data_IF_088414288600
#
_entry.id   IF_088414288600
#
_cell.length_a   1.000
_cell.length_b   1.000
_cell.length_c   1.000
_cell.angle_alpha   90.00
_cell.angle_beta   90.00
_cell.angle_gamma   90.00
#
_symmetry.space_group_name_H-M   'P 1'
#
loop_
_entity.id
_entity.type
_entity.pdbx_description
1 polymer ?
#
# COMPACT_ATOMS: atom_id res chain seq x y z
N UNK A 1 13.94 -14.52 -29.90
CA UNK A 1 13.99 -13.42 -29.01
C UNK A 1 13.84 -14.29 -27.87
N UNK A 2 14.53 -14.08 -27.09
CA UNK A 2 14.51 -15.06 -26.01
C UNK A 2 13.66 -14.29 -24.85
N UNK A 3 12.86 -15.21 -24.06
CA UNK A 3 11.84 -15.33 -22.87
C UNK A 3 12.72 -14.84 -21.31
N UNK A 4 12.32 -13.18 -21.02
CA UNK A 4 13.31 -12.93 -19.90
C UNK A 4 12.56 -13.46 -18.74
N UNK A 5 13.59 -14.15 -17.76
CA UNK A 5 12.76 -14.53 -16.69
C UNK A 5 13.34 -13.72 -15.52
N UNK A 6 12.01 -13.71 -14.34
CA UNK A 6 12.43 -12.32 -13.20
C UNK A 6 11.48 -13.29 -12.40
N UNK A 7 12.31 -12.92 -11.34
CA UNK A 7 12.05 -13.40 -9.78
C UNK A 7 11.70 -12.13 -8.93
N UNK A 8 10.66 -12.51 -8.56
CA UNK A 8 10.25 -11.21 -7.57
C UNK A 8 10.40 -12.09 -5.66
N UNK A 9 11.16 -11.75 -5.27
CA UNK A 9 11.24 -11.78 -3.46
C UNK A 9 10.10 -11.24 -2.44
N UNK A 10 9.12 -11.86 -2.22
CA UNK A 10 8.03 -11.72 -1.35
C UNK A 10 6.97 -11.95 -1.91
N UNK A 11 5.82 -12.41 -0.97
CA UNK A 11 3.82 -12.46 -1.70
C UNK A 11 3.62 -11.05 -0.23
N UNK A 12 4.27 -10.85 -0.32
CA UNK A 12 3.32 -9.29 0.34
C UNK A 12 2.68 -8.82 -0.84
N UNK A 13 1.92 -7.37 -0.26
CA UNK A 13 1.61 -6.12 -1.20
C UNK A 13 2.76 -5.79 -2.03
N UNK A 14 3.94 -5.72 -1.98
CA UNK A 14 4.69 -4.80 -2.51
C UNK A 14 5.22 -5.82 -3.57
N UNK A 15 5.58 -7.10 -2.60
CA UNK A 15 5.95 -8.46 -3.77
C UNK A 15 5.21 -8.66 -5.07
N UNK A 16 3.81 -8.55 -4.54
CA UNK A 16 2.83 -9.18 -5.46
C UNK A 16 2.11 -7.98 -6.53
N UNK A 17 2.53 -6.85 -6.13
CA UNK A 17 2.17 -5.41 -6.91
C UNK A 17 3.00 -5.49 -7.95
N UNK A 18 4.15 -5.71 -7.50
CA UNK A 18 5.89 -5.48 -8.36
C UNK A 18 5.52 -6.72 -9.50
N UNK A 19 5.44 -7.58 -9.11
CA UNK A 19 5.09 -9.01 -9.82
C UNK A 19 3.80 -8.70 -11.12
N UNK A 20 2.60 -8.30 -10.71
CA UNK A 20 1.54 -7.76 -11.18
C UNK A 20 2.21 -6.54 -12.50
N UNK A 21 3.02 -5.25 -12.10
CA UNK A 21 3.16 -4.52 -12.96
C UNK A 21 4.80 -5.28 -13.72
N UNK A 22 5.66 -5.86 -13.03
CA UNK A 22 6.47 -6.45 -14.20
C UNK A 22 5.88 -7.34 -15.17
N UNK A 23 4.79 -8.23 -14.86
CA UNK A 23 4.07 -8.90 -15.94
C UNK A 23 3.51 -7.75 -17.16
N UNK A 24 2.79 -7.18 -16.95
CA UNK A 24 2.18 -6.14 -17.29
C UNK A 24 3.45 -5.46 -18.34
N UNK A 25 4.38 -4.58 -17.88
CA UNK A 25 4.96 -3.48 -18.65
C UNK A 25 6.46 -4.24 -19.26
N UNK A 26 6.40 -5.56 -19.21
CA UNK A 26 7.89 -6.15 -19.40
C UNK A 26 7.47 -6.89 -20.66
N UNK A 27 7.34 -6.72 -21.84
CA UNK A 27 7.78 -7.23 -23.20
C UNK A 27 8.40 -8.96 -22.99
N UNK A 28 7.44 -9.60 -23.48
CA UNK A 28 7.76 -11.24 -22.87
C UNK A 28 8.90 -11.41 -21.82
N UNK A 29 8.18 -11.35 -21.06
CA UNK A 29 8.66 -11.59 -19.41
C UNK A 29 7.62 -13.43 -18.72
N UNK A 30 8.85 -14.04 -18.41
CA UNK A 30 8.42 -14.94 -17.32
C UNK A 30 8.10 -14.40 -16.06
N UNK A 31 7.57 -13.98 -14.70
CA UNK A 31 7.84 -13.74 -13.48
C UNK A 31 6.99 -14.62 -12.72
N UNK A 32 7.66 -15.19 -11.36
CA UNK A 32 7.95 -16.10 -10.81
C UNK A 32 8.25 -15.19 -8.90
N UNK A 33 6.98 -15.12 -8.28
CA UNK A 33 6.96 -15.09 -7.21
C UNK A 33 7.93 -15.94 -6.26
N UNK A 34 8.77 -16.26 -5.83
CA UNK A 34 9.24 -16.81 -4.53
C UNK A 34 8.80 -15.88 -3.21
N UNK A 35 8.65 -16.36 -2.11
CA UNK A 35 8.29 -16.47 -0.81
C UNK A 35 8.36 -17.22 -0.03
N UNK A 36 8.85 -17.18 1.55
CA UNK A 36 8.46 -18.09 2.65
C UNK A 36 7.19 -18.34 3.07
N UNK A 37 6.41 -17.49 2.96
CA UNK A 37 5.21 -17.02 3.64
C UNK A 37 4.10 -16.47 2.46
N UNK A 38 3.17 -16.47 2.30
CA UNK A 38 1.73 -16.67 1.19
C UNK A 38 0.29 -15.97 1.97
N UNK A 39 -0.58 -15.33 1.48
CA UNK A 39 -1.99 -15.15 1.76
C UNK A 39 -2.00 -16.34 2.56
N UNK A 40 -2.78 -16.12 4.32
CA UNK A 40 -3.04 -15.21 4.95
C UNK A 40 -1.80 -14.78 5.85
N UNK A 41 -0.24 -15.63 5.69
CA UNK A 41 0.74 -15.04 6.82
C UNK A 41 1.63 -14.09 6.50
N UNK A 42 0.99 -13.31 5.94
CA UNK A 42 2.21 -12.26 5.43
C UNK A 42 1.99 -11.31 6.38
N UNK A 43 2.85 -10.24 6.71
CA UNK A 43 2.69 -8.69 7.13
C UNK A 43 1.66 -7.69 6.54
N UNK A 44 1.39 -7.93 5.53
CA UNK A 44 0.21 -7.15 4.17
C UNK A 44 -1.32 -7.14 5.05
N UNK A 45 -1.42 -8.84 5.47
CA UNK A 45 -2.39 -9.11 5.93
C UNK A 45 -3.02 -8.94 7.18
N UNK A 46 -2.09 -8.01 8.11
CA UNK A 46 -2.65 -7.86 9.38
C UNK A 46 -2.88 -6.13 9.48
N UNK A 47 -2.15 -5.26 8.07
CA UNK A 47 -2.10 -4.01 7.97
C UNK A 47 -3.73 -3.71 8.09
N UNK A 48 -3.89 -2.34 8.93
CA UNK A 48 -5.36 -1.84 8.68
C UNK A 48 -5.91 -1.66 7.99
N UNK A 49 -4.83 -1.15 6.13
CA UNK A 49 -5.62 -0.98 5.42
C UNK A 49 -5.44 0.24 4.78
N UNK A 50 -5.80 1.28 5.62
CA UNK A 50 -5.92 2.99 5.56
C UNK A 50 -4.84 3.22 4.24
N UNK A 51 -5.04 4.38 3.25
CA UNK A 51 -4.04 4.91 2.06
C UNK A 51 -4.07 6.05 3.06
N UNK A 52 -2.84 6.41 3.85
CA UNK A 52 -2.87 7.72 4.57
C UNK A 52 -1.06 7.89 4.66
N UNK A 53 -0.30 8.61 3.59
CA UNK A 53 0.81 7.79 4.10
C UNK A 53 1.67 8.90 4.94
N UNK A 54 2.49 8.34 5.58
CA UNK A 54 3.76 8.92 6.67
C UNK A 54 4.87 9.45 5.74
N UNK A 55 5.66 10.32 6.75
CA UNK A 55 6.43 10.97 6.41
C UNK A 55 7.80 10.08 6.76
N UNK A 56 8.86 10.21 6.12
CA UNK A 56 9.77 9.24 5.63
C UNK A 56 11.54 9.91 6.07
N UNK A 57 12.19 10.13 6.79
CA UNK A 57 13.52 11.19 6.54
C UNK A 57 14.36 10.92 5.56
N UNK A 58 14.55 9.69 5.03
CA UNK A 58 15.10 9.43 3.77
C UNK A 58 14.44 9.81 2.45
N UNK A 59 13.33 10.09 2.47
CA UNK A 59 12.78 10.26 1.45
C UNK A 59 12.23 11.51 0.97
N UNK A 60 12.70 12.47 0.00
CA UNK A 60 12.12 13.48 -0.42
C UNK A 60 10.30 13.66 -0.60
N UNK A 61 9.85 14.44 -0.04
CA UNK A 61 8.64 14.76 0.17
C UNK A 61 8.20 14.57 -1.25
N UNK A 62 8.79 15.37 -2.19
CA UNK A 62 7.97 15.10 -3.76
C UNK A 62 7.89 13.76 -4.37
N UNK A 63 8.75 12.81 -3.82
CA UNK A 63 9.00 11.76 -4.49
C UNK A 63 7.70 10.60 -3.17
N UNK A 64 7.68 11.14 -2.42
CA UNK A 64 6.26 10.48 -1.61
C UNK A 64 5.07 10.71 -2.26
N UNK A 65 4.86 12.20 -2.09
CA UNK A 65 3.53 12.90 -2.69
C UNK A 65 3.16 12.17 -4.18
N UNK A 66 4.57 12.25 -5.42
CA UNK A 66 4.65 10.99 -6.35
C UNK A 66 3.66 10.24 -6.24
N UNK A 67 4.43 9.20 -5.31
CA UNK A 67 4.22 7.62 -5.03
C UNK A 67 2.21 7.24 -4.16
N UNK A 68 2.39 8.40 -3.86
CA UNK A 68 0.85 8.22 -3.09
C UNK A 68 0.08 8.52 -4.05
N UNK A 69 0.09 9.49 -5.00
CA UNK A 69 -0.63 9.78 -6.04
C UNK A 69 -1.00 8.94 -7.22
N UNK A 70 -0.21 8.08 -7.51
CA UNK A 70 0.09 7.43 -8.31
C UNK A 70 -1.01 6.05 -8.06
N UNK A 71 -0.69 5.86 -6.45
CA UNK A 71 -1.08 4.54 -5.66
C UNK A 71 -2.52 4.82 -5.50
N UNK A 72 -2.95 6.30 -5.41
CA UNK A 72 -4.27 6.73 -4.98
C UNK A 72 -5.23 6.51 -6.35
N UNK A 73 -4.29 7.08 -7.40
CA UNK A 73 -5.10 6.92 -8.62
C UNK A 73 -5.52 5.15 -9.32
N UNK A 74 -4.52 4.96 -9.16
CA UNK A 74 -4.53 3.51 -9.11
C UNK A 74 -5.35 2.58 -8.60
N UNK A 75 -5.50 2.71 -7.09
CA UNK A 75 -6.66 2.16 -6.85
C UNK A 75 -7.98 2.78 -6.23
N UNK A 76 -8.49 3.77 -6.90
CA UNK A 76 -9.25 4.78 -7.29
C UNK A 76 -10.15 4.38 -8.50
N UNK A 77 -9.29 3.63 -9.56
CA UNK A 77 -9.86 2.74 -10.77
C UNK A 77 -10.59 1.68 -10.69
N UNK A 78 -9.86 1.13 -9.56
CA UNK A 78 -10.03 -0.53 -9.12
C UNK A 78 -11.28 0.19 -8.31
N UNK A 79 -11.28 1.07 -7.30
CA UNK A 79 -12.95 1.01 -6.47
C UNK A 79 -13.72 1.54 -7.33
N UNK A 80 -13.50 1.86 -8.79
CA UNK A 80 -14.84 2.63 -9.57
C UNK A 80 -15.26 1.36 -10.71
N UNK A 81 -14.41 -0.14 -10.75
CA UNK A 81 -14.34 -1.20 -11.66
C UNK A 81 -15.73 -1.82 -10.85
N UNK A 82 -15.93 -3.31 -11.33
CA UNK A 82 -16.66 -4.01 -11.28
C UNK A 82 -15.94 -5.18 -10.38
N UNK A 83 -14.61 -4.66 -10.23
CA UNK A 83 -14.21 -5.94 -9.41
C UNK A 83 -13.11 -5.10 -7.99
N UNK A 84 -14.05 -3.82 -7.25
CA UNK A 84 -14.43 -3.29 -6.07
C UNK A 84 -14.06 -4.15 -4.89
N UNK A 85 -15.53 -4.75 -4.95
CA UNK A 85 -15.33 -6.02 -4.17
C UNK A 85 -14.71 -7.19 -3.86
N UNK A 86 -14.11 -7.22 -4.88
CA UNK A 86 -13.26 -9.00 -5.23
C UNK A 86 -11.92 -8.61 -4.50
N UNK A 87 -11.24 -7.16 -5.02
CA UNK A 87 -9.79 -6.77 -4.83
C UNK A 87 -9.71 -5.81 -3.55
N UNK A 88 -11.12 -5.88 -2.97
CA UNK A 88 -11.35 -5.34 -0.86
C UNK A 88 -11.36 -3.81 -1.10
N UNK A 89 -11.35 -3.03 -2.19
CA UNK A 89 -10.99 -1.64 -2.34
C UNK A 89 -12.13 -0.59 -2.20
N UNK A 90 -12.29 0.25 -1.30
CA UNK A 90 -13.26 1.21 -1.10
C UNK A 90 -12.84 2.05 -0.45
N UNK A 91 -13.66 3.34 -0.95
CA UNK A 91 -13.38 4.93 -0.37
C UNK A 91 -14.35 5.03 0.67
N UNK A 92 -13.33 5.40 1.97
CA UNK A 92 -13.68 5.51 3.38
C UNK A 92 -13.64 7.23 3.77
N UNK A 93 -14.68 7.49 4.58
CA UNK A 93 -14.93 8.79 4.36
C UNK A 93 -14.24 8.81 6.37
N UNK A 94 -13.71 10.05 7.04
CA UNK A 94 -13.44 10.14 8.71
C UNK A 94 -12.58 11.56 8.75
N UNK A 95 -12.39 11.01 10.10
CA UNK A 95 -11.74 11.89 10.37
C UNK A 95 -10.16 11.81 11.07
N UNK A 96 -9.09 12.32 11.03
CA UNK A 96 -7.63 12.36 11.79
C UNK A 96 -7.84 13.80 12.60
N UNK A 97 -7.81 13.07 13.69
CA UNK A 97 -8.02 14.20 15.20
C UNK A 97 -6.63 14.22 15.94
N UNK A 98 -6.51 15.12 16.34
CA UNK A 98 -4.95 15.64 17.28
C UNK A 98 -5.09 16.16 18.52
N UNK A 99 -4.43 15.55 19.79
CA UNK A 99 -4.61 16.36 20.78
C UNK A 99 -4.14 17.75 20.97
N UNK A 100 -3.39 18.64 20.22
CA UNK A 100 -2.81 19.73 19.82
C UNK A 100 -2.99 19.78 18.51
N UNK A 101 -3.04 21.30 17.85
CA UNK A 101 -2.54 21.59 16.48
C UNK A 101 -1.16 21.36 16.27
N UNK A 102 -1.22 20.30 15.26
CA UNK A 102 -0.21 20.15 14.30
C UNK A 102 0.78 21.20 13.77
N UNK A 103 1.73 20.92 13.75
CA UNK A 103 3.07 22.17 13.09
C UNK A 103 2.66 22.39 11.85
N UNK A 104 2.65 21.04 10.90
CA UNK A 104 1.36 20.98 9.54
C UNK A 104 0.30 21.11 9.71
N UNK A 105 -0.72 21.95 9.41
CA UNK A 105 -1.89 21.92 9.42
C UNK A 105 -2.62 21.58 8.44
N UNK A 106 -1.67 21.39 7.09
CA UNK A 106 -1.90 21.24 5.81
C UNK A 106 -1.05 20.50 5.11
N UNK A 107 -1.45 18.76 5.33
CA UNK A 107 0.09 17.68 5.13
C UNK A 107 0.39 17.90 3.55
N UNK A 108 1.07 17.25 3.25
CA UNK A 108 2.11 17.60 1.83
C UNK A 108 0.58 16.67 0.62
N UNK A 109 -0.24 15.81 0.95
CA UNK A 109 -0.76 14.78 0.52
C UNK A 109 -2.44 15.33 0.46
N UNK A 110 -2.67 16.43 1.50
CA UNK A 110 -3.73 17.19 1.40
C UNK A 110 -4.47 17.07 0.10
N UNK A 111 -3.99 17.77 -0.92
CA UNK A 111 -4.62 17.75 -2.66
C UNK A 111 -4.95 16.40 -3.54
N UNK A 112 -4.21 15.44 -2.55
CA UNK A 112 -4.54 14.00 -3.96
C UNK A 112 -5.86 13.48 -2.83
N UNK A 113 -6.35 13.49 -1.66
CA UNK A 113 -7.04 12.89 -1.33
C UNK A 113 -8.65 13.90 -2.06
N UNK A 114 -9.68 13.11 -1.46
CA UNK A 114 -10.90 13.84 -1.61
C UNK A 114 -11.77 14.45 -0.09
N UNK A 115 -11.82 15.76 -0.72
CA UNK A 115 -12.37 16.79 0.11
C UNK A 115 -11.85 17.02 1.70
N UNK A 116 -10.53 16.86 1.16
CA UNK A 116 -9.65 17.68 2.43
C UNK A 116 -9.84 18.79 2.96
N UNK A 117 -9.89 18.79 4.10
CA UNK A 117 -10.30 20.21 4.66
C UNK A 117 -10.35 20.44 6.31
N UNK A 118 -10.15 20.92 7.53
CA UNK A 118 -10.49 20.91 8.69
C UNK A 118 -11.71 20.83 8.72
N UNK A 119 -11.74 20.33 10.25
CA UNK A 119 -12.81 19.73 10.97
C UNK A 119 -13.52 21.23 11.37
N UNK A 120 -15.47 21.49 11.27
CA UNK A 120 -15.86 22.25 11.93
C UNK A 120 -15.61 22.31 13.69
N UNK A 121 -15.98 23.49 13.98
CA UNK A 121 -16.25 23.57 15.46
C UNK A 121 -17.34 22.27 16.07
N UNK A 122 -18.16 22.69 15.55
CA UNK A 122 -19.19 21.20 15.58
C UNK A 122 -18.74 19.86 15.53
N UNK A 123 -18.18 19.27 14.60
CA UNK A 123 -17.63 18.53 14.07
C UNK A 123 -16.45 17.94 15.35
N UNK A 124 -15.71 18.81 15.85
CA UNK A 124 -14.35 18.65 16.93
C UNK A 124 -15.19 18.75 17.90
N UNK A 125 -16.29 19.48 18.26
CA UNK A 125 -16.88 18.77 19.87
C UNK A 125 -17.16 17.36 19.88
N UNK A 126 -17.19 16.66 19.05
CA UNK A 126 -17.71 15.18 19.28
C UNK A 126 -16.38 14.20 19.83
N UNK A 127 -15.07 15.13 19.82
CA UNK A 127 -14.14 14.56 20.15
C UNK A 127 -13.43 15.48 21.22
N UNK A 128 -13.83 15.63 22.93
CA UNK A 128 -13.46 16.40 23.56
C UNK A 128 -12.18 16.82 24.25
N UNK A 129 -11.53 15.87 24.03
CA UNK A 129 -9.46 15.85 24.44
C UNK A 129 -9.17 15.88 22.94
N UNK A 130 -9.41 16.24 22.13
CA UNK A 130 -8.94 16.99 20.79
C UNK A 130 -8.92 18.28 20.68
N UNK A 131 -8.02 19.08 20.19
CA UNK A 131 -7.97 20.63 19.93
C UNK A 131 -7.99 20.90 18.24
N UNK A 132 -7.78 19.34 17.51
CA UNK A 132 -7.68 20.02 15.70
C UNK A 132 -8.17 18.46 15.35
N UNK A 133 -8.46 18.67 14.14
CA UNK A 133 -9.06 17.77 13.54
C UNK A 133 -8.91 18.16 11.79
N UNK A 134 -8.93 16.98 11.32
CA UNK A 134 -9.09 17.10 9.20
C UNK A 134 -10.28 15.77 9.01
N UNK A 135 -10.96 16.57 7.82
CA UNK A 135 -11.66 15.67 7.19
C UNK A 135 -11.46 15.49 5.95
N UNK A 136 -11.75 14.05 5.42
CA UNK A 136 -10.99 13.89 4.06
C UNK A 136 -12.03 12.52 3.47
N UNK A 137 -11.62 11.99 2.77
CA UNK A 137 -11.97 10.96 1.56
C UNK A 137 -10.98 10.12 1.48
N UNK A 138 -10.49 9.10 1.60
CA UNK A 138 -9.21 8.14 1.52
C UNK A 138 -9.83 6.34 0.55
N UNK A 139 -8.67 6.12 0.12
CA UNK A 139 -9.18 4.24 0.31
C UNK A 139 -8.72 3.67 1.52
N UNK A 140 -9.46 2.54 1.31
CA UNK A 140 -9.05 1.05 2.07
C UNK A 140 -9.00 0.30 1.52
N UNK A 141 -8.09 -0.13 1.74
CA UNK A 141 -7.46 -2.13 0.51
C UNK A 141 -7.69 -2.96 1.82
N UNK A 142 -8.41 -3.91 1.68
CA UNK A 142 -8.86 -5.09 2.68
C UNK A 142 -7.70 -5.97 2.26
N UNK A 143 -6.21 -6.48 2.72
CA UNK A 143 -5.31 -6.60 1.91
C UNK A 143 -5.68 -8.69 1.89
N UNK A 144 -6.40 -8.88 2.68
CA UNK A 144 -7.10 -10.53 2.73
C UNK A 144 -7.68 -10.51 1.34
N UNK A 145 -8.07 -9.82 0.78
CA UNK A 145 -9.12 -9.84 -0.46
C UNK A 145 -8.35 -9.26 -1.36
N UNK A 146 -7.43 -8.40 -1.43
CA UNK A 146 -6.28 -7.31 -2.80
C UNK A 146 -5.41 -8.52 -2.79
N UNK A 147 -4.61 -9.39 -1.47
CA UNK A 147 -3.66 -10.07 -1.73
C UNK A 147 -3.85 -11.36 -2.84
N UNK A 148 -5.17 -11.96 -2.25
CA UNK A 148 -5.36 -13.32 -3.63
C UNK A 148 -5.76 -12.62 -4.39
N UNK A 149 -6.31 -11.62 -4.70
CA UNK A 149 -6.99 -10.49 -5.84
C UNK A 149 -5.66 -10.23 -7.08
N UNK A 150 -4.56 -9.55 -6.56
CA UNK A 150 -3.25 -9.93 -7.28
C UNK A 150 -2.88 -11.10 -7.84
N UNK A 151 -2.90 -12.05 -6.80
CA UNK A 151 -2.38 -13.63 -7.30
C UNK A 151 -3.12 -14.48 -8.38
N UNK A 152 -4.64 -13.67 -8.81
CA UNK A 152 -4.82 -13.90 -9.63
C UNK A 152 -4.60 -13.83 -11.23
N UNK A 153 -3.64 -12.31 -10.72
CA UNK A 153 -2.96 -12.13 -12.02
C UNK A 153 -1.93 -12.78 -12.50
N UNK A 154 -1.54 -12.93 -14.29
CA UNK A 154 -0.92 -14.03 -14.16
C UNK A 154 0.72 -14.08 -13.81
N UNK A 155 1.19 -14.65 -13.46
CA UNK A 155 2.29 -14.85 -12.86
C UNK A 155 2.94 -15.95 -11.98
N UNK A 156 3.79 -17.14 -11.87
CA UNK A 156 3.83 -17.57 -10.74
C UNK A 156 4.05 -17.70 -9.67
N UNK A 157 3.87 -18.58 -8.97
CA UNK A 157 4.47 -18.53 -7.58
C UNK A 157 4.83 -20.05 -6.55
N UNK A 158 5.85 -19.50 -6.08
CA UNK A 158 6.88 -20.78 -5.77
C UNK A 158 7.04 -20.28 -4.20
N UNK A 159 6.82 -21.89 -3.56
CA UNK A 159 7.39 -21.67 -2.13
C UNK A 159 9.47 -21.51 -1.72
N UNK A 160 9.63 -20.72 -1.34
CA UNK A 160 10.86 -21.03 -0.30
C UNK A 160 10.98 -22.46 0.20
N UNK A 161 11.69 -23.59 -0.43
CA UNK A 161 12.19 -24.31 0.24
C UNK A 161 13.59 -24.28 1.85
N UNK A 162 13.10 -24.66 2.90
CA UNK A 162 14.10 -24.30 4.37
C UNK A 162 15.48 -24.26 3.25
N UNK A 163 15.86 -23.28 4.47
CA UNK A 163 18.05 -23.30 4.74
C UNK A 163 18.93 -22.92 3.80
N UNK A 164 19.84 -22.18 3.41
CA UNK A 164 21.18 -22.29 3.00
C UNK A 164 21.61 -22.32 1.80
N UNK A 165 20.69 -21.92 0.83
CA UNK A 165 21.20 -21.33 -0.74
C UNK A 165 21.49 -20.10 -1.02
N UNK A 166 22.41 -19.23 -0.67
CA UNK A 166 22.76 -18.24 -0.52
C UNK A 166 22.31 -17.65 -2.15
N UNK A 167 21.31 -16.32 -1.96
CA UNK A 167 20.82 -15.41 -2.91
C UNK A 167 21.48 -15.55 -4.83
N UNK A 168 22.82 -16.24 -4.81
CA UNK A 168 24.02 -16.44 -5.67
C UNK A 168 23.32 -17.58 -6.65
N UNK A 169 22.63 -18.94 -5.82
CA UNK A 169 22.49 -19.45 -6.68
C UNK A 169 21.31 -19.87 -7.71
N UNK A 170 20.46 -18.79 -7.25
CA UNK A 170 19.30 -18.60 -8.62
C UNK A 170 19.82 -17.43 -9.51
N UNK A 171 20.69 -16.71 -9.08
CA UNK A 171 21.05 -15.39 -10.02
C UNK A 171 21.71 -15.67 -11.58
N UNK A 172 21.96 -16.82 -11.52
CA UNK A 172 22.30 -17.85 -12.49
C UNK A 172 20.82 -18.36 -13.27
N UNK A 173 19.90 -18.07 -13.30
CA UNK A 173 18.59 -18.52 -13.96
C UNK A 173 17.26 -17.73 -14.43
N UNK A 174 17.30 -16.41 -13.44
CA UNK A 174 16.34 -15.31 -13.29
C UNK A 174 16.93 -14.05 -12.49
N UNK A 175 16.97 -13.20 -13.21
CA UNK A 175 17.19 -11.33 -12.83
C UNK A 175 15.82 -11.03 -11.37
N UNK A 176 16.93 -10.85 -10.62
CA UNK A 176 16.24 -11.11 -9.70
C UNK A 176 15.80 -9.86 -8.96
N UNK A 177 14.52 -9.12 -8.58
CA UNK A 177 13.78 -7.96 -8.29
C UNK A 177 13.65 -7.98 -6.39
N UNK A 178 14.79 -7.26 -6.08
CA UNK A 178 14.77 -6.95 -4.70
C UNK A 178 13.84 -6.24 -4.29
N UNK A 179 13.14 -6.09 -3.02
CA UNK A 179 12.23 -5.05 -2.37
C UNK A 179 12.35 -3.58 -2.66
N UNK A 180 13.70 -3.23 -2.87
CA UNK A 180 14.41 -1.91 -2.27
C UNK A 180 14.55 -1.20 -3.93
N UNK A 181 14.01 -2.02 -4.84
CA UNK A 181 14.18 -1.16 -6.55
C UNK A 181 13.33 -0.59 -6.97
N UNK A 182 11.75 -1.44 -6.45
CA UNK A 182 10.22 -0.58 -6.78
C UNK A 182 9.09 -0.35 -6.11
N UNK A 183 10.23 0.78 -5.10
CA UNK A 183 8.90 1.34 -4.24
C UNK A 183 7.63 2.45 -4.52
N UNK A 184 7.91 2.13 -6.26
CA UNK A 184 6.76 2.69 -6.86
C UNK A 184 5.36 1.83 -6.96
N UNK A 185 5.53 0.84 -6.30
CA UNK A 185 4.15 -0.20 -6.42
C UNK A 185 3.58 -0.51 -5.15
N UNK A 186 2.76 1.08 -5.33
CA UNK A 186 1.78 1.30 -3.75
C UNK A 186 2.52 0.80 -2.44
N UNK A 187 2.39 2.29 -1.76
CA UNK A 187 2.45 2.47 -0.74
C UNK A 187 1.58 2.00 0.31
N UNK A 188 1.84 0.16 0.37
CA UNK A 188 1.05 0.06 1.36
C UNK A 188 1.77 -0.37 2.49
N UNK A 189 2.06 0.88 3.26
CA UNK A 189 3.23 -0.09 4.98
C UNK A 189 2.21 -0.69 5.14
N UNK A 190 3.66 -1.92 5.84
CA UNK A 190 3.49 -3.20 7.17
C UNK A 190 3.87 -2.54 7.98
N UNK A 191 4.56 -1.35 8.12
CA UNK A 191 5.01 -1.02 9.33
C UNK A 191 3.82 -0.17 10.66
N UNK A 192 2.49 -0.23 9.95
CA UNK A 192 1.42 0.73 10.83
C UNK A 192 1.04 -0.69 12.08
N UNK A 193 2.06 -1.38 12.57
CA UNK A 193 2.32 -1.85 13.96
C UNK A 193 3.16 -0.99 14.97
N UNK A 194 2.55 -0.46 15.71
CA UNK A 194 3.12 0.36 16.52
C UNK A 194 4.39 1.34 15.99
N UNK A 195 3.59 2.68 15.50
CA UNK A 195 4.15 4.10 15.67
C UNK A 195 2.65 4.43 16.53
N UNK A 196 3.18 5.05 17.81
CA UNK A 196 2.50 6.08 18.44
C UNK A 196 2.07 7.34 17.77
N UNK A 197 2.16 7.04 17.04
CA UNK A 197 1.14 8.57 15.93
C UNK A 197 0.42 9.29 17.34
N UNK A 198 0.43 10.43 17.45
CA UNK A 198 -0.17 10.90 18.63
C UNK A 198 -2.07 11.65 18.07
N UNK A 199 -2.75 10.83 16.51
CA UNK A 199 -3.76 10.74 16.53
C UNK A 199 -4.73 9.67 16.35
N UNK A 200 -6.01 9.43 16.13
CA UNK A 200 -6.91 8.79 16.20
C UNK A 200 -7.87 8.92 14.84
N UNK A 201 -7.45 7.64 14.38
CA UNK A 201 -8.63 7.88 12.75
C UNK A 201 -9.90 7.56 13.38
N UNK A 202 -10.82 8.25 13.01
CA UNK A 202 -12.31 8.05 13.68
C UNK A 202 -13.35 7.90 11.55
N UNK A 203 -13.66 6.65 11.80
CA UNK A 203 -14.42 6.45 10.03
C UNK A 203 -15.88 6.49 10.65
N UNK A 204 -16.35 6.52 9.21
CA UNK A 204 -18.32 6.22 9.68
C UNK A 204 -18.01 5.98 8.09
N UNK A 205 -18.84 4.56 8.03
CA UNK A 205 -19.68 3.57 7.08
C UNK A 205 -20.64 5.04 6.47
N UNK A 206 -20.61 5.16 5.22
CA UNK A 206 -22.06 5.40 4.59
C UNK A 206 -22.56 4.13 4.12
#
# INVERSE_FOLDING_TARGET
>A
MDTVRIAVVGAGVIGLSTAACVSQLVPRCSVTVISDRFTPDTTSNVAAGMLIPPTYPDTPVPTLKRWFRETFQHLSEIARSAEAVDAGIHLVSGWQIFRSVPTEEVPFWADVVLGFREMTEAELKRFPQYEFGQAFTTLKCETSAYLPWLEKRQFETQKAQGTNNSTEEREGKHKLLGNTEWKKCVLFDSQTTMSATNYTVGLTST
#
